data_IF_945105334026
#
_entry.id   IF_945105334026
#
_cell.length_a   1.000
_cell.length_b   1.000
_cell.length_c   1.000
_cell.angle_alpha   90.00
_cell.angle_beta   90.00
_cell.angle_gamma   90.00
#
_symmetry.space_group_name_H-M   'P 1'
#
loop_
_entity.id
_entity.type
_entity.pdbx_description
1 polymer ?
#
# COMPACT_ATOMS: atom_id res chain seq x y z
N UNK A 1 0.55 -23.52 -17.62
CA UNK A 1 -0.23 -24.12 -16.54
C UNK A 1 0.61 -24.01 -15.07
N UNK A 2 0.37 -23.54 -14.11
CA UNK A 2 1.16 -23.21 -12.93
C UNK A 2 0.41 -24.08 -12.28
N UNK A 3 0.80 -25.47 -11.82
CA UNK A 3 -0.35 -26.40 -10.65
C UNK A 3 -0.19 -25.44 -9.09
N UNK A 4 -1.45 -25.06 -8.77
CA UNK A 4 -1.82 -24.45 -7.79
C UNK A 4 -1.51 -25.36 -6.21
N UNK A 5 -1.46 -24.96 -5.32
CA UNK A 5 -0.77 -26.02 -4.02
C UNK A 5 -1.47 -24.88 -3.07
N UNK A 6 -2.78 -25.44 -2.20
CA UNK A 6 -3.07 -24.48 -1.19
C UNK A 6 -2.45 -24.90 0.00
N UNK A 7 -2.58 -23.49 0.85
CA UNK A 7 -1.93 -24.20 2.14
C UNK A 7 -2.62 -23.17 3.39
N UNK A 8 -2.86 -23.36 4.32
CA UNK A 8 -3.34 -23.17 5.66
C UNK A 8 -1.47 -22.43 5.96
N UNK A 9 -1.60 -21.05 6.29
CA UNK A 9 -0.20 -20.85 6.27
C UNK A 9 -0.37 -20.61 8.14
N UNK A 10 0.95 -20.95 8.65
CA UNK A 10 1.21 -21.64 10.15
C UNK A 10 2.15 -20.81 10.13
N UNK A 11 2.43 -19.88 11.39
CA UNK A 11 3.70 -18.90 10.99
C UNK A 11 4.96 -19.83 11.10
N UNK A 12 5.58 -21.22 11.14
CA UNK A 12 6.61 -22.44 10.75
C UNK A 12 6.10 -23.22 9.56
N UNK A 13 5.40 -22.89 8.31
CA UNK A 13 5.42 -23.49 7.29
C UNK A 13 6.61 -22.93 6.53
N UNK A 14 7.91 -22.84 6.56
CA UNK A 14 8.77 -22.52 5.61
C UNK A 14 9.28 -23.98 4.57
N UNK A 15 8.23 -24.41 3.42
CA UNK A 15 8.12 -24.48 2.30
C UNK A 15 8.07 -23.90 1.16
N UNK A 16 9.15 -23.36 0.74
CA UNK A 16 9.93 -22.96 -0.69
C UNK A 16 9.59 -23.85 -1.58
N UNK A 17 8.47 -24.03 -2.74
CA UNK A 17 8.40 -24.59 -3.84
C UNK A 17 8.76 -23.40 -4.68
N UNK A 18 9.81 -23.58 -5.51
CA UNK A 18 10.14 -23.11 -6.47
C UNK A 18 9.55 -23.25 -7.55
N UNK A 19 8.75 -24.27 -7.73
CA UNK A 19 7.93 -24.60 -8.87
C UNK A 19 6.64 -24.58 -9.36
N UNK A 20 6.06 -24.32 -8.30
CA UNK A 20 4.55 -24.12 -8.29
C UNK A 20 4.03 -22.67 -7.58
N UNK A 21 2.74 -21.96 -8.15
CA UNK A 21 2.50 -21.03 -7.17
C UNK A 21 2.08 -21.59 -6.09
N UNK A 22 2.54 -20.45 -5.06
CA UNK A 22 2.36 -20.95 -3.75
C UNK A 22 0.64 -20.09 -3.13
N UNK A 23 -0.19 -20.73 -2.75
CA UNK A 23 -1.06 -19.81 -2.69
C UNK A 23 -1.65 -19.71 -0.36
N UNK A 24 -1.68 -19.29 0.05
CA UNK A 24 -2.03 -19.21 1.45
C UNK A 24 -3.18 -18.63 2.24
N UNK A 25 -3.78 -19.35 2.64
CA UNK A 25 -4.89 -18.31 3.21
C UNK A 25 -5.04 -18.69 4.89
N UNK A 26 -5.47 -17.12 5.25
CA UNK A 26 -5.36 -17.10 7.34
C UNK A 26 -6.19 -15.92 7.38
N UNK A 27 -7.01 -16.38 8.88
CA UNK A 27 -7.87 -15.87 9.42
C UNK A 27 -7.19 -14.56 9.30
N UNK A 28 -8.03 -13.19 9.38
CA UNK A 28 -7.30 -12.27 9.74
C UNK A 28 -8.22 -11.50 10.91
N UNK A 29 -8.32 -11.33 12.49
CA UNK A 29 -9.15 -10.63 12.90
C UNK A 29 -8.66 -9.15 13.36
N UNK A 30 -9.06 -8.07 13.87
CA UNK A 30 -8.60 -7.00 14.86
C UNK A 30 -10.10 -6.20 14.91
N UNK A 31 -9.37 -4.87 15.57
CA UNK A 31 -10.54 -3.92 16.29
C UNK A 31 -10.27 -2.64 15.31
N UNK A 32 -11.23 -1.74 15.11
CA UNK A 32 -10.86 -0.35 15.01
C UNK A 32 -12.29 0.17 16.07
N UNK A 33 -12.13 1.26 16.10
CA UNK A 33 -13.14 2.27 17.11
C UNK A 33 -14.53 2.66 15.92
N UNK A 34 -14.10 2.44 14.56
CA UNK A 34 -15.22 2.78 13.72
C UNK A 34 -16.19 1.61 13.34
N UNK A 35 -15.57 0.75 12.91
CA UNK A 35 -16.14 -0.97 12.49
C UNK A 35 -16.06 -1.72 13.46
N UNK A 36 -15.73 -1.51 14.59
CA UNK A 36 -15.60 -2.42 15.61
C UNK A 36 -14.77 -3.61 15.59
N UNK A 37 -14.89 -5.00 15.91
CA UNK A 37 -14.44 -5.99 15.43
C UNK A 37 -14.40 -6.37 13.68
N UNK A 38 -13.28 -6.70 13.63
CA UNK A 38 -13.52 -6.90 11.84
C UNK A 38 -13.04 -8.11 12.03
N UNK A 39 -13.90 -9.50 11.24
CA UNK A 39 -13.19 -10.76 11.32
C UNK A 39 -13.16 -11.28 9.53
N UNK A 40 -12.30 -11.55 9.07
CA UNK A 40 -11.54 -11.61 7.43
C UNK A 40 -11.04 -12.64 7.00
N UNK A 41 -10.59 -12.82 5.56
CA UNK A 41 -9.59 -13.79 5.86
C UNK A 41 -8.60 -13.15 4.71
N UNK A 42 -7.21 -13.59 4.97
CA UNK A 42 -6.25 -13.12 3.46
C UNK A 42 -5.85 -14.16 3.09
N UNK A 43 -6.20 -14.09 1.86
CA UNK A 43 -4.87 -14.76 0.45
C UNK A 43 -4.16 -14.02 0.64
N UNK A 44 -2.70 -15.03 0.63
CA UNK A 44 -1.33 -14.11 -0.01
C UNK A 44 -0.78 -15.54 -0.74
N UNK A 45 -0.92 -14.87 -2.19
CA UNK A 45 0.22 -15.76 -3.24
C UNK A 45 1.33 -15.42 -3.82
N UNK A 46 1.95 -15.86 -3.86
CA UNK A 46 3.31 -15.91 -5.09
C UNK A 46 3.55 -17.35 -5.68
N UNK A 47 4.42 -16.66 -6.06
CA UNK A 47 5.73 -17.80 -7.83
C UNK A 47 6.78 -17.66 -7.10
N UNK A 48 8.16 -18.28 -6.63
CA UNK A 48 9.02 -17.89 -6.11
C UNK A 48 9.39 -16.72 -5.53
N UNK A 49 8.58 -16.33 -4.63
CA UNK A 49 8.41 -14.81 -3.71
C UNK A 49 8.85 -13.78 -4.47
N UNK A 50 8.61 -13.40 -5.30
CA UNK A 50 9.16 -12.71 -6.43
C UNK A 50 7.92 -12.48 -7.52
N UNK A 51 7.48 -13.47 -7.96
CA UNK A 51 6.59 -12.89 -9.46
C UNK A 51 5.44 -13.02 -8.63
N UNK A 52 4.60 -12.81 -9.50
CA UNK A 52 2.99 -12.92 -9.48
C UNK A 52 2.61 -12.34 -7.90
N UNK A 53 2.79 -11.92 -7.23
CA UNK A 53 2.58 -11.86 -5.55
C UNK A 53 0.81 -11.17 -6.00
N UNK A 54 0.57 -12.29 -5.03
CA UNK A 54 -0.95 -11.05 -4.63
C UNK A 54 -1.34 -11.45 -3.29
N UNK A 55 -1.80 -10.26 -2.42
CA UNK A 55 -2.05 -10.12 -1.06
C UNK A 55 -3.87 -9.64 -0.83
N UNK A 56 -4.66 -10.66 -0.96
CA UNK A 56 -6.13 -10.14 -0.87
C UNK A 56 -6.42 -10.71 0.29
N UNK A 57 -7.15 -9.27 0.89
CA UNK A 57 -7.63 -9.71 2.33
C UNK A 57 -9.11 -8.88 2.28
N UNK A 58 -9.95 -9.64 3.13
CA UNK A 58 -11.48 -9.68 3.02
C UNK A 58 -12.18 -9.32 4.49
N UNK A 59 -12.72 -8.45 4.89
CA UNK A 59 -12.99 -8.51 6.55
C UNK A 59 -14.63 -8.06 5.60
N UNK A 60 -15.14 -8.64 7.05
CA UNK A 60 -17.05 -8.71 7.68
C UNK A 60 -16.64 -7.72 8.89
N UNK A 61 -17.08 -6.32 8.67
CA UNK A 61 -17.62 -5.26 9.94
C UNK A 61 -18.53 -5.49 10.39
N UNK A 62 -17.87 -5.78 12.16
CA UNK A 62 -19.37 -6.71 13.00
C UNK A 62 -20.07 -5.45 13.13
N UNK A 63 -19.87 -4.38 13.82
CA UNK A 63 -20.23 -3.26 14.30
C UNK A 63 -20.19 -3.31 15.89
N UNK A 64 -19.69 -4.73 16.24
CA UNK A 64 -19.64 -5.07 18.12
C UNK A 64 -18.21 -4.20 18.65
N UNK A 65 -18.85 -4.05 19.67
CA UNK A 65 -18.15 -3.07 20.18
C UNK A 65 -17.81 -1.49 20.28
N UNK A 66 -18.59 -0.86 19.35
CA UNK A 66 -18.19 0.82 18.84
C UNK A 66 -18.61 1.43 19.98
N UNK A 67 -17.63 2.22 20.18
CA UNK A 67 -17.81 3.56 21.18
C UNK A 67 -19.37 4.91 20.65
N UNK A 68 -20.72 4.24 20.99
CA UNK A 68 -21.70 4.66 20.64
C UNK A 68 -21.67 6.61 20.61
N UNK A 69 -20.89 6.84 21.57
CA UNK A 69 -20.21 8.05 21.82
C UNK A 69 -19.75 9.02 20.83
N UNK A 70 -19.11 8.38 20.25
CA UNK A 70 -18.10 8.90 18.76
C UNK A 70 -18.83 8.92 17.60
N UNK A 71 -20.00 8.23 17.43
CA UNK A 71 -20.66 8.48 16.17
C UNK A 71 -22.46 8.65 15.78
N UNK A 72 -22.77 9.26 14.90
CA UNK A 72 -23.49 9.46 14.60
C UNK A 72 -25.02 8.49 14.12
N UNK A 73 -26.07 7.99 14.35
CA UNK A 73 -26.60 7.29 14.66
C UNK A 73 -27.24 6.86 13.04
N UNK A 74 -27.07 7.68 11.88
CA UNK A 74 -27.29 7.89 10.91
C UNK A 74 -26.06 7.31 9.94
N UNK A 75 -25.03 7.24 10.63
CA UNK A 75 -24.10 6.72 9.50
C UNK A 75 -24.30 5.16 8.72
N UNK A 76 -24.26 5.57 7.68
CA UNK A 76 -24.31 4.17 7.42
C UNK A 76 -22.80 3.23 7.16
N UNK A 77 -22.62 2.34 8.02
CA UNK A 77 -21.32 1.19 8.37
C UNK A 77 -21.66 0.38 6.99
N UNK A 78 -20.58 0.36 6.91
CA UNK A 78 -20.29 -0.76 5.24
C UNK A 78 -19.84 -2.11 6.09
N UNK A 79 -20.72 -3.17 5.63
CA UNK A 79 -20.81 -4.43 6.00
C UNK A 79 -19.36 -5.16 6.06
N UNK A 80 -18.52 -4.46 4.51
CA UNK A 80 -17.59 -5.52 4.37
C UNK A 80 -16.24 -4.35 3.82
N UNK A 81 -15.18 -4.94 4.23
CA UNK A 81 -14.08 -3.91 3.58
C UNK A 81 -13.48 -5.20 2.63
N UNK A 82 -12.80 -4.56 2.03
CA UNK A 82 -11.16 -5.76 1.36
C UNK A 82 -9.95 -4.36 1.10
N UNK A 83 -8.93 -5.33 0.99
CA UNK A 83 -7.80 -4.83 0.45
C UNK A 83 -7.20 -5.68 -0.73
N UNK A 84 -6.89 -5.24 -1.93
CA UNK A 84 -5.65 -5.63 -2.79
C UNK A 84 -4.80 -5.56 -3.43
N UNK A 85 -3.97 -6.06 -3.22
CA UNK A 85 -2.39 -5.66 -3.61
C UNK A 85 -1.81 -6.80 -4.44
N UNK A 86 -1.51 -6.59 -5.96
CA UNK A 86 -0.88 -7.17 -6.51
C UNK A 86 0.69 -6.81 -7.45
N UNK A 87 1.57 -7.58 -7.21
CA UNK A 87 2.89 -7.16 -7.42
C UNK A 87 3.47 -8.24 -8.67
N UNK A 88 4.05 -7.77 -9.30
CA UNK A 88 4.86 -8.20 -10.11
C UNK A 88 6.03 -7.74 -10.92
N UNK A 89 7.08 -8.37 -11.16
CA UNK A 89 8.12 -8.03 -11.95
C UNK A 89 8.33 -8.24 -13.29
N UNK A 90 8.25 -7.39 -14.65
CA UNK A 90 8.16 -7.30 -16.00
C UNK A 90 9.29 -7.62 -16.63
N UNK A 91 9.99 -8.36 -16.22
CA UNK A 91 12.03 -8.56 -16.37
C UNK A 91 11.50 -8.59 -17.79
N UNK A 92 10.69 -9.92 -18.43
CA UNK A 92 10.15 -10.15 -19.95
C UNK A 92 10.63 -8.82 -20.72
N UNK A 93 10.00 -8.44 -20.42
CA UNK A 93 9.36 -6.81 -20.91
C UNK A 93 10.31 -5.89 -21.20
N UNK A 94 10.09 -5.60 -19.58
CA UNK A 94 11.34 -4.07 -19.24
C UNK A 94 12.00 -4.87 -18.41
N UNK A 95 13.75 -4.84 -18.46
CA UNK A 95 14.14 -5.20 -17.60
C UNK A 95 14.08 -4.43 -15.99
N UNK A 96 14.21 -4.96 -15.00
CA UNK A 96 14.35 -4.66 -13.89
C UNK A 96 13.14 -3.27 -13.54
N UNK A 97 12.10 -3.85 -14.23
CA UNK A 97 10.71 -3.13 -14.01
C UNK A 97 9.82 -4.05 -13.15
N UNK A 98 9.18 -3.42 -12.11
CA UNK A 98 8.29 -3.75 -11.12
C UNK A 98 6.60 -2.69 -11.43
N UNK A 99 5.80 -4.07 -11.71
CA UNK A 99 4.77 -3.16 -12.18
C UNK A 99 3.34 -3.65 -10.81
N UNK A 100 2.81 -2.98 -9.82
CA UNK A 100 1.85 -3.01 -9.06
C UNK A 100 0.38 -2.43 -9.11
N UNK A 101 -0.38 -3.18 -8.56
CA UNK A 101 -1.95 -2.80 -8.91
C UNK A 101 -2.19 -2.69 -7.12
N UNK A 102 -3.06 -1.85 -6.73
CA UNK A 102 -3.74 -2.25 -5.34
C UNK A 102 -4.86 -1.61 -5.00
N UNK A 103 -5.85 -1.93 -4.80
CA UNK A 103 -7.63 -1.44 -3.93
C UNK A 103 -7.73 -1.55 -2.76
N UNK A 104 -8.59 -0.67 -2.04
CA UNK A 104 -8.61 -0.41 -0.74
C UNK A 104 -9.73 0.01 -0.82
N UNK A 105 -11.07 -0.80 -0.31
CA UNK A 105 -12.39 -0.07 0.48
C UNK A 105 -12.23 -0.23 1.99
N UNK A 106 -12.54 0.57 2.49
CA UNK A 106 -12.31 0.70 4.22
C UNK A 106 -12.87 1.92 4.51
N UNK A 107 -13.59 2.14 4.99
CA UNK A 107 -14.00 3.20 6.22
C UNK A 107 -14.51 4.29 5.14
N UNK A 108 -15.35 3.66 4.31
CA UNK A 108 -16.10 5.02 3.19
C UNK A 108 -14.78 5.83 2.42
N UNK A 109 -13.40 5.13 2.56
CA UNK A 109 -12.45 5.43 1.24
C UNK A 109 -12.27 4.52 0.73
N UNK A 110 -12.66 4.56 -0.51
CA UNK A 110 -12.02 3.76 -1.70
C UNK A 110 -10.33 4.60 -2.50
N UNK A 111 -10.10 3.72 -2.52
CA UNK A 111 -8.38 4.08 -3.25
C UNK A 111 -8.00 2.92 -4.74
N UNK A 112 -7.74 3.21 -5.37
CA UNK A 112 -7.38 2.68 -6.58
C UNK A 112 -6.22 3.22 -6.85
N UNK A 113 -4.57 2.55 -7.24
CA UNK A 113 -3.79 2.19 -8.26
C UNK A 113 -2.45 1.71 -8.68
N UNK A 114 -2.21 2.29 -9.85
CA UNK A 114 -1.26 1.39 -10.54
C UNK A 114 0.08 2.21 -10.52
N UNK A 115 1.34 1.87 -10.52
CA UNK A 115 2.75 2.35 -10.36
C UNK A 115 3.28 1.24 -11.27
N UNK A 116 4.27 1.87 -11.95
CA UNK A 116 5.53 0.61 -12.51
C UNK A 116 6.77 1.80 -11.97
N UNK A 117 7.46 0.85 -11.44
CA UNK A 117 8.88 0.76 -10.89
C UNK A 117 9.67 0.98 -11.25
N UNK A 118 10.54 1.44 -12.31
CA UNK A 118 11.84 1.07 -13.08
C UNK A 118 13.23 1.42 -12.27
N UNK A 119 14.21 0.65 -12.03
CA UNK A 119 15.47 0.43 -11.62
C UNK A 119 16.13 0.26 -12.98
N UNK A 120 17.22 1.59 -13.33
CA UNK A 120 18.71 1.40 -14.30
C UNK A 120 19.51 0.91 -13.47
N UNK A 121 19.69 0.60 -12.39
CA UNK A 121 21.07 0.25 -11.62
C UNK A 121 20.88 0.41 -9.96
N UNK A 122 21.39 -0.34 -9.36
CA UNK A 122 21.17 0.23 -8.03
C UNK A 122 21.08 0.92 -7.02
N UNK A 123 21.38 1.93 -8.40
CA UNK A 123 21.48 3.89 -7.77
C UNK A 123 20.95 4.20 -8.11
N UNK A 124 20.11 4.15 -9.14
CA UNK A 124 18.88 5.12 -9.82
C UNK A 124 17.77 4.23 -9.89
N UNK A 125 16.37 4.97 -9.56
CA UNK A 125 14.96 4.28 -9.82
C UNK A 125 14.38 5.65 -10.48
N UNK A 126 13.27 5.22 -10.86
CA UNK A 126 11.86 6.03 -11.56
C UNK A 126 10.85 5.45 -10.99
N UNK A 127 10.23 6.33 -10.50
CA UNK A 127 8.34 5.67 -10.22
C UNK A 127 7.55 6.12 -10.88
N UNK A 128 6.44 5.94 -11.40
CA UNK A 128 5.24 5.86 -12.05
C UNK A 128 3.98 5.75 -11.49
N UNK A 129 3.13 6.55 -11.07
CA UNK A 129 1.98 6.12 -10.10
C UNK A 129 1.01 6.85 -10.46
N UNK A 130 -0.03 6.26 -11.04
CA UNK A 130 -1.73 6.43 -11.33
C UNK A 130 -2.39 6.17 -9.65
N UNK A 131 -3.12 7.22 -9.26
CA UNK A 131 -4.05 6.79 -8.25
C UNK A 131 -5.38 7.89 -8.25
N UNK A 132 -6.20 6.90 -7.93
CA UNK A 132 -7.70 7.27 -7.64
C UNK A 132 -8.11 7.24 -6.12
N UNK A 133 -8.90 8.28 -5.55
CA UNK A 133 -9.47 7.94 -4.42
C UNK A 133 -10.87 8.73 -4.16
N UNK A 134 -11.63 8.24 -3.59
CA UNK A 134 -12.95 9.00 -3.14
C UNK A 134 -13.12 8.58 -1.98
N UNK A 135 -13.87 9.23 -1.17
CA UNK A 135 -14.45 9.00 0.11
C UNK A 135 -15.95 8.88 0.30
N UNK A 136 -16.94 8.12 0.33
CA UNK A 136 -18.39 8.10 0.05
C UNK A 136 -18.74 9.33 1.36
N UNK A 137 -18.26 8.98 2.50
CA UNK A 137 -18.62 9.77 3.75
C UNK A 137 -17.35 10.39 4.10
N UNK A 138 -17.56 12.13 4.61
CA UNK A 138 -16.48 12.40 5.75
C UNK A 138 -16.79 13.57 6.80
N UNK A 139 -18.02 13.33 6.98
CA UNK A 139 -18.77 14.52 7.72
C UNK A 139 -18.15 14.37 9.47
N UNK A 140 -18.50 12.73 9.59
CA UNK A 140 -18.33 12.30 11.06
C UNK A 140 -17.30 10.92 11.75
N UNK A 141 -16.27 11.40 10.82
CA UNK A 141 -15.21 10.39 11.26
C UNK A 141 -14.61 11.02 12.41
N UNK A 142 -14.57 10.66 13.58
CA UNK A 142 -13.88 11.13 14.98
C UNK A 142 -12.51 11.58 15.00
N UNK A 143 -11.42 10.32 13.94
CA UNK A 143 -10.22 10.90 13.52
C UNK A 143 -9.54 11.20 12.59
N UNK A 144 -10.98 11.83 11.87
CA UNK A 144 -10.40 12.88 10.92
C UNK A 144 -10.12 14.22 11.38
N UNK A 145 -8.99 14.73 11.32
CA UNK A 145 -8.26 16.09 12.30
C UNK A 145 -8.97 17.45 11.55
N UNK A 146 -9.24 17.00 10.17
CA UNK A 146 -9.84 18.64 9.46
C UNK A 146 -10.90 17.26 8.43
N UNK A 147 -12.25 17.36 8.85
CA UNK A 147 -13.03 16.35 7.71
C UNK A 147 -13.81 17.07 6.83
N UNK A 148 -13.80 18.67 6.81
CA UNK A 148 -14.18 19.57 5.92
C UNK A 148 -13.12 19.58 4.88
N UNK A 149 -11.87 19.16 4.71
CA UNK A 149 -10.93 19.18 3.64
C UNK A 149 -11.03 17.59 3.30
N UNK A 150 -11.79 16.90 3.48
CA UNK A 150 -12.30 16.12 2.89
C UNK A 150 -13.28 15.78 2.09
N UNK A 151 -13.79 16.12 1.33
CA UNK A 151 -15.34 16.59 0.80
C UNK A 151 -15.68 14.96 0.07
N UNK A 152 -16.75 14.62 0.71
CA UNK A 152 -17.61 13.76 0.58
C UNK A 152 -17.86 13.56 -1.50
N UNK A 153 -17.62 12.15 -1.84
CA UNK A 153 -18.08 11.97 -2.63
C UNK A 153 -17.25 12.58 -4.28
N UNK A 154 -16.05 13.54 -3.61
CA UNK A 154 -14.98 14.18 -4.49
C UNK A 154 -13.97 13.03 -5.11
N UNK A 155 -13.98 13.16 -6.37
CA UNK A 155 -12.43 11.99 -6.48
C UNK A 155 -11.13 12.81 -6.88
N UNK A 156 -10.48 12.36 -5.73
CA UNK A 156 -9.20 13.01 -5.68
C UNK A 156 -8.18 11.97 -7.16
N UNK A 157 -7.97 12.46 -8.07
CA UNK A 157 -7.27 11.33 -9.02
C UNK A 157 -5.89 12.61 -9.00
N UNK A 158 -4.74 11.49 -9.36
CA UNK A 158 -3.32 11.79 -9.01
C UNK A 158 -2.55 11.21 -10.01
N UNK A 159 -1.85 12.19 -11.19
CA UNK A 159 -0.43 11.30 -11.54
C UNK A 159 0.92 11.66 -11.17
N UNK A 160 1.56 10.91 -10.27
CA UNK A 160 2.27 11.23 -9.82
C UNK A 160 4.12 10.34 -10.16
N UNK A 161 5.24 11.15 -10.12
CA UNK A 161 6.23 10.67 -10.90
C UNK A 161 7.52 10.78 -9.51
N UNK A 162 8.77 10.47 -9.73
CA UNK A 162 9.50 10.32 -9.06
C UNK A 162 10.41 9.79 -9.20
N UNK A 163 12.04 10.27 -9.08
CA UNK A 163 13.12 9.28 -9.45
C UNK A 163 13.98 10.07 -7.96
N UNK A 164 14.89 8.71 -8.24
CA UNK A 164 15.63 8.52 -6.63
C UNK A 164 16.92 8.15 -7.31
N UNK A 165 18.04 8.69 -7.06
CA UNK A 165 19.42 9.10 -7.22
C UNK A 165 19.96 8.32 -5.54
N UNK A 166 20.74 6.89 -5.59
CA UNK A 166 21.54 6.68 -4.32
C UNK A 166 22.96 6.66 -4.45
N UNK A 167 24.06 7.38 -4.23
CA UNK A 167 25.21 7.64 -3.82
C UNK A 167 25.89 6.82 -3.20
N UNK A 168 26.93 5.77 -3.11
CA UNK A 168 27.22 5.05 -1.86
C UNK A 168 28.77 5.20 -1.81
N UNK A 169 29.19 6.06 -1.32
CA UNK A 169 30.67 6.19 -0.28
C UNK A 169 31.19 5.14 0.40
N UNK A 170 32.45 4.74 0.94
CA UNK A 170 32.92 4.03 1.27
C UNK A 170 32.37 4.23 3.25
N UNK A 171 32.10 5.25 3.44
CA UNK A 171 31.40 5.33 4.98
C UNK A 171 30.19 6.59 5.00
N UNK A 172 29.98 6.92 3.66
CA UNK A 172 28.51 7.84 3.66
C UNK A 172 27.50 7.28 2.58
N UNK A 173 26.21 7.42 2.93
CA UNK A 173 25.31 7.34 1.58
C UNK A 173 24.71 8.94 1.36
N UNK A 174 24.43 8.94 0.06
CA UNK A 174 23.75 10.69 -0.35
C UNK A 174 22.22 9.86 -1.61
N UNK A 175 21.60 10.09 -0.86
CA UNK A 175 20.00 10.02 -1.56
C UNK A 175 19.45 11.06 -1.81
N UNK A 176 18.87 11.67 -3.27
CA UNK A 176 18.37 12.49 -3.74
C UNK A 176 17.24 11.95 -4.06
N UNK A 177 15.69 12.65 -3.57
CA UNK A 177 14.85 12.50 -4.36
C UNK A 177 14.09 14.08 -4.55
N UNK A 178 13.37 13.39 -5.97
CA UNK A 178 12.49 13.96 -6.82
C UNK A 178 11.35 13.84 -6.65
N UNK A 179 10.28 14.47 -6.19
CA UNK A 179 8.84 14.38 -6.51
C UNK A 179 8.05 15.12 -6.85
N UNK A 180 6.91 14.74 -8.04
CA UNK A 180 6.18 15.19 -8.60
C UNK A 180 4.63 15.05 -8.86
N UNK A 181 3.75 15.30 -8.28
CA UNK A 181 2.38 15.13 -7.97
C UNK A 181 1.62 16.36 -8.62
N UNK A 182 0.64 15.77 -9.39
CA UNK A 182 -0.53 16.86 -9.67
C UNK A 182 -2.04 16.27 -9.91
N UNK A 183 -3.10 16.77 -9.86
CA UNK A 183 -4.62 16.22 -10.35
C UNK A 183 -4.35 16.29 -11.40
N UNK A 184 -5.22 15.05 -11.93
CA UNK A 184 -5.28 14.64 -13.39
C UNK A 184 -6.96 13.86 -13.65
N UNK A 185 -7.01 13.54 -14.82
CA UNK A 185 -7.90 12.31 -14.80
C UNK A 185 -9.27 12.92 -14.20
N UNK A 186 -9.73 13.82 -14.98
CA UNK A 186 -10.95 14.39 -14.01
C UNK A 186 -11.23 14.24 -12.89
N UNK A 187 -9.88 14.87 -11.53
CA UNK A 187 -9.69 15.19 -10.55
C UNK A 187 -10.79 15.93 -10.46
N UNK A 188 -11.39 16.34 -9.00
CA UNK A 188 -12.48 17.49 -8.54
C UNK A 188 -11.44 18.37 -7.66
N UNK A 189 -10.00 17.86 -7.49
CA UNK A 189 -9.06 18.55 -7.31
C UNK A 189 -8.14 19.29 -7.97
N UNK A 190 -7.88 20.64 -8.03
CA UNK A 190 -7.08 20.61 -8.50
C UNK A 190 -5.70 21.74 -8.20
N UNK A 191 -4.42 20.70 -8.17
CA UNK A 191 -3.65 21.10 -7.75
C UNK A 191 -2.17 20.61 -8.30
N UNK A 192 -0.68 21.10 -7.54
CA UNK A 192 0.68 20.67 -8.37
C UNK A 192 0.91 20.73 -7.39
N UNK A 193 2.03 19.63 -6.90
CA UNK A 193 3.31 19.13 -5.72
C UNK A 193 4.15 19.21 -6.44
N UNK A 194 5.63 19.74 -6.15
CA UNK A 194 6.81 19.15 -6.40
C UNK A 194 7.47 19.31 -5.12
N UNK A 195 8.49 18.26 -5.03
CA UNK A 195 9.50 18.27 -3.88
C UNK A 195 10.60 18.07 -4.10
N UNK A 196 12.05 18.56 -3.31
CA UNK A 196 13.66 17.57 -3.93
C UNK A 196 13.65 17.39 -2.26
N UNK A 197 14.02 16.37 -2.05
CA UNK A 197 14.79 16.17 -0.78
C UNK A 197 16.25 15.09 -1.24
N UNK A 198 17.29 15.78 0.08
CA UNK A 198 18.45 15.16 0.18
C UNK A 198 18.56 14.64 1.67
N UNK A 199 18.99 13.43 1.40
CA UNK A 199 19.07 12.41 2.73
C UNK A 199 20.60 12.40 2.41
N UNK A 200 21.90 12.28 3.95
CA UNK A 200 23.00 12.28 3.91
C UNK A 200 23.19 10.96 5.19
N UNK A 201 23.65 9.97 5.28
CA UNK A 201 24.20 8.86 6.00
C UNK A 201 25.54 9.30 6.26
N UNK A 202 26.27 9.14 7.46
CA UNK A 202 27.97 8.69 7.76
C UNK A 202 27.37 7.54 9.13
N UNK A 203 28.49 6.93 8.25
CA UNK A 203 28.85 6.28 9.33
C UNK A 203 30.28 6.63 10.46
N UNK A 204 29.57 6.71 11.37
CA UNK A 204 30.47 7.60 12.82
C UNK A 204 30.94 6.02 13.75
N UNK A 205 32.01 5.57 13.08
CA UNK A 205 32.62 4.78 14.02
C UNK A 205 31.88 4.24 14.84
N UNK A 206 32.19 2.80 15.10
CA UNK A 206 31.88 1.85 16.44
C UNK A 206 32.25 2.58 17.23
N UNK A 207 31.39 2.91 18.43
CA UNK A 207 32.40 3.03 20.09
C UNK A 207 31.85 1.98 20.57
N UNK A 208 33.46 0.99 20.66
CA UNK A 208 33.88 -0.09 21.17
C UNK A 208 33.42 0.33 22.85
N UNK A 209 32.35 -0.19 22.98
CA UNK A 209 32.24 0.23 24.96
C UNK A 209 32.50 -1.54 25.48
N UNK A 210 33.58 -1.61 25.18
CA UNK A 210 34.60 -3.01 25.94
C UNK A 210 35.49 -2.03 26.85
N UNK A 211 34.90 -1.80 27.96
CA UNK A 211 35.48 -2.10 29.27
C UNK A 211 34.63 -2.35 30.07
#
# INVERSE_FOLDING_TARGET
>A
KFPIKYFWRTPYSNTDNWTKYMFYVSPDVWYNAIDGFRFGLNLHGDYMKYLHKVDFTIWYNSHLAIQKKLFDENLKYEKISYKLSYSTGLNKYLDQTTFNVNALYSEGLESYSISFIKKFNSKQKVYFLLKSMIREESQDIAYLIYPKDWGAGNYNNTVNFGFEINKKYKKSKLIYNFYFKTSALSSDYNFTFASFSTKYYKEIGKFDLSN
#
